data_IF_917585969833
#
_entry.id   IF_917585969833
#
_cell.length_a   1.000
_cell.length_b   1.000
_cell.length_c   1.000
_cell.angle_alpha   90.00
_cell.angle_beta   90.00
_cell.angle_gamma   90.00
#
_symmetry.space_group_name_H-M   'P 1'
#
loop_
_entity.id
_entity.type
_entity.pdbx_description
1 polymer ?
#
# COMPACT_ATOMS: atom_id res chain seq x y z
N UNK A 1 1.51 15.02 -2.02
CA UNK A 1 0.71 13.49 -2.18
C UNK A 1 1.52 12.72 -1.17
N UNK A 2 0.71 11.72 -0.02
CA UNK A 2 0.95 11.14 0.28
C UNK A 2 2.32 10.48 0.84
N UNK A 3 2.32 9.79 -0.37
CA UNK A 3 3.25 8.85 -0.94
C UNK A 3 4.96 9.55 -0.84
N UNK A 4 4.97 10.58 -0.97
CA UNK A 4 5.90 11.53 -0.96
C UNK A 4 6.63 11.94 0.27
N UNK A 5 5.38 12.49 1.58
CA UNK A 5 5.04 12.26 2.47
C UNK A 5 5.68 11.16 3.16
N UNK A 6 5.50 9.97 3.12
CA UNK A 6 6.11 8.69 3.30
C UNK A 6 7.14 8.73 3.21
N UNK A 7 7.63 8.81 2.07
CA UNK A 7 9.10 8.46 1.70
C UNK A 7 9.57 9.56 2.58
N UNK A 8 9.62 10.76 2.97
CA UNK A 8 10.53 11.84 3.26
C UNK A 8 10.39 11.27 4.85
N UNK A 9 9.63 10.93 5.45
CA UNK A 9 9.01 10.52 6.88
C UNK A 9 10.17 9.20 6.90
N UNK A 10 9.93 8.36 6.12
CA UNK A 10 10.95 7.20 6.31
C UNK A 10 12.01 7.00 5.78
N UNK A 11 12.24 7.87 5.00
CA UNK A 11 13.97 8.63 4.41
C UNK A 11 14.72 9.05 5.34
N UNK A 12 14.32 10.29 6.24
CA UNK A 12 14.84 11.02 7.43
C UNK A 12 15.43 9.86 8.27
N UNK A 13 14.06 9.09 8.71
CA UNK A 13 14.62 7.92 9.50
C UNK A 13 15.19 7.04 9.33
N UNK A 14 15.58 6.46 8.46
CA UNK A 14 16.69 5.67 8.17
C UNK A 14 18.21 6.33 8.06
N UNK A 15 17.77 7.52 7.93
CA UNK A 15 19.09 8.38 8.32
C UNK A 15 20.12 8.39 9.81
N UNK A 16 18.65 8.63 10.24
CA UNK A 16 18.85 8.84 11.68
C UNK A 16 19.33 7.15 12.63
N UNK A 17 18.74 6.26 11.69
CA UNK A 17 19.11 5.21 11.92
C UNK A 17 21.06 4.74 11.53
N UNK A 18 21.24 5.54 10.76
CA UNK A 18 22.67 5.29 10.18
C UNK A 18 22.56 4.43 8.68
N UNK A 19 21.19 4.19 7.97
CA UNK A 19 20.86 3.76 7.31
C UNK A 19 20.32 4.87 5.95
N UNK A 20 19.99 4.35 4.98
CA UNK A 20 19.26 4.88 3.79
C UNK A 20 18.52 4.45 2.87
N UNK A 21 17.87 4.80 1.96
CA UNK A 21 17.03 4.55 0.80
C UNK A 21 18.11 3.26 -0.20
N UNK A 22 18.11 2.67 -0.36
CA UNK A 22 18.29 1.46 -1.32
C UNK A 22 19.89 1.01 -0.79
N UNK A 23 20.19 1.35 0.85
CA UNK A 23 20.83 0.11 1.60
C UNK A 23 20.57 -0.77 1.70
N UNK A 24 19.39 -1.31 1.90
CA UNK A 24 18.96 -2.67 1.99
C UNK A 24 18.58 -3.07 0.57
N UNK A 25 18.83 -4.62 0.41
CA UNK A 25 17.85 -5.55 -0.78
C UNK A 25 16.26 -5.25 -0.18
N UNK A 26 15.11 -4.63 -0.97
CA UNK A 26 13.94 -4.69 -1.70
C UNK A 26 13.65 -5.50 -2.38
N UNK A 27 12.36 -6.05 -2.39
CA UNK A 27 11.25 -6.31 -3.53
C UNK A 27 10.83 -5.27 -4.50
N UNK A 28 10.95 -5.00 -5.88
CA UNK A 28 10.01 -4.41 -6.67
C UNK A 28 8.52 -4.60 -6.96
N UNK A 29 7.99 -5.85 -6.06
CA UNK A 29 6.65 -6.27 -6.23
C UNK A 29 5.62 -4.80 -6.62
N UNK A 30 5.35 -3.62 -5.88
CA UNK A 30 4.68 -2.21 -6.09
C UNK A 30 4.99 -1.92 -7.93
N UNK A 31 6.24 -1.47 -8.14
CA UNK A 31 6.96 -1.51 -9.59
C UNK A 31 6.09 -2.27 -10.81
N UNK A 32 6.05 -3.40 -10.20
CA UNK A 32 5.61 -4.61 -11.18
C UNK A 32 4.15 -4.84 -11.15
N UNK A 33 3.47 -4.58 -10.11
CA UNK A 33 1.67 -4.18 -10.01
C UNK A 33 1.41 -2.90 -10.91
N UNK A 34 2.29 -2.18 -10.76
CA UNK A 34 2.28 -0.37 -10.77
C UNK A 34 2.53 -0.57 -13.08
N UNK A 35 3.48 -1.43 -13.25
CA UNK A 35 3.83 -2.12 -14.79
C UNK A 35 2.61 -2.37 -15.27
N UNK A 36 2.14 -3.84 -14.70
CA UNK A 36 1.12 -4.75 -15.21
C UNK A 36 0.16 -4.11 -15.06
N UNK A 37 -0.48 -3.48 -14.55
CA UNK A 37 -2.00 -2.69 -14.49
C UNK A 37 -2.31 -1.20 -15.09
N UNK A 38 -0.65 -0.64 -16.11
CA UNK A 38 -0.75 0.46 -16.27
C UNK A 38 -1.79 0.77 -17.11
N UNK A 39 -2.27 -0.17 -18.05
CA UNK A 39 -3.40 0.04 -19.29
C UNK A 39 -5.17 -0.24 -18.40
N UNK A 40 -5.12 -0.51 -16.84
CA UNK A 40 -6.08 -1.73 -16.75
C UNK A 40 -6.74 -0.42 -15.31
N UNK A 41 -7.46 0.35 -15.19
CA UNK A 41 -8.18 1.29 -14.13
C UNK A 41 -8.60 0.66 -13.27
N UNK A 42 -9.51 -0.77 -13.45
CA UNK A 42 -10.14 -1.38 -12.40
C UNK A 42 -9.24 -2.41 -12.17
N UNK A 43 -8.13 -2.63 -12.83
CA UNK A 43 -6.92 -3.34 -12.20
C UNK A 43 -5.46 -3.04 -11.54
N UNK A 44 -5.65 -1.64 -11.92
CA UNK A 44 -4.80 -0.61 -11.34
C UNK A 44 -5.85 -0.37 -9.65
N UNK A 45 -6.82 0.02 -9.52
CA UNK A 45 -7.76 0.15 -8.13
C UNK A 45 -7.50 -1.37 -7.41
N UNK A 46 -7.57 -2.25 -7.86
CA UNK A 46 -8.06 -3.47 -7.28
C UNK A 46 -6.47 -3.62 -6.47
N UNK A 47 -5.55 -4.03 -7.33
CA UNK A 47 -4.30 -4.05 -6.46
C UNK A 47 -3.57 -3.18 -6.10
N UNK A 48 -3.19 -2.44 -6.48
CA UNK A 48 -2.50 -1.11 -5.57
C UNK A 48 -3.23 -0.62 -4.58
N UNK A 49 -4.48 -0.22 -4.50
CA UNK A 49 -5.20 0.27 -3.54
C UNK A 49 -6.00 -0.57 -2.39
N UNK A 50 -6.65 -1.33 -2.80
CA UNK A 50 -7.37 -2.72 -2.49
C UNK A 50 -6.67 -3.87 -2.01
N UNK A 51 -5.24 -3.94 -2.76
CA UNK A 51 -4.72 -5.30 -1.72
C UNK A 51 -3.08 -4.94 -1.58
N UNK A 52 -2.50 -4.09 -2.09
CA UNK A 52 -1.17 -3.71 -1.59
C UNK A 52 -1.19 -2.98 -0.73
N UNK A 53 -2.01 -1.86 -0.30
CA UNK A 53 -1.85 -0.85 0.72
C UNK A 53 -3.49 -1.39 1.65
N UNK A 54 -3.96 -2.05 1.41
CA UNK A 54 -5.04 -3.05 2.56
C UNK A 54 -4.13 -3.68 2.83
N UNK A 55 -3.48 -4.71 2.45
CA UNK A 55 -2.35 -5.83 2.91
C UNK A 55 -1.41 -4.96 4.25
N UNK A 56 -0.91 -3.73 3.67
CA UNK A 56 -0.05 -2.93 4.79
C UNK A 56 -0.84 -2.96 6.23
N UNK A 57 -2.26 -2.40 5.76
CA UNK A 57 -3.12 -2.26 7.39
C UNK A 57 -2.93 -3.10 8.55
N UNK A 58 -3.07 -4.66 7.32
CA UNK A 58 -2.84 -5.89 8.41
C UNK A 58 -1.39 -6.14 8.67
N UNK A 59 -0.38 -5.68 8.34
CA UNK A 59 1.25 -5.82 9.14
C UNK A 59 1.60 -4.62 9.75
N UNK A 60 0.49 -3.43 9.76
CA UNK A 60 1.28 -2.10 10.77
C UNK A 60 0.70 -2.55 12.18
N UNK A 61 -0.29 -2.94 12.62
CA UNK A 61 -0.27 -3.30 13.74
C UNK A 61 1.28 -4.08 14.91
N UNK A 62 1.07 -5.27 13.71
CA UNK A 62 2.33 -5.90 14.30
C UNK A 62 3.97 -5.26 14.08
N UNK A 63 4.05 -4.23 13.24
CA UNK A 63 5.05 -3.57 13.06
C UNK A 63 5.14 -2.85 14.09
N UNK A 64 4.31 -1.98 14.81
CA UNK A 64 4.11 -0.85 15.60
C UNK A 64 4.54 -1.35 16.59
N UNK A 65 4.11 -2.76 16.98
CA UNK A 65 4.06 -3.29 18.28
C UNK A 65 5.59 -3.80 18.72
N UNK A 66 6.66 -4.18 17.57
CA UNK A 66 7.76 -4.28 17.19
C UNK A 66 8.83 -3.24 17.75
N UNK A 67 8.40 -2.31 16.88
CA UNK A 67 9.25 -1.22 17.36
C UNK A 67 9.14 -0.40 18.93
N UNK A 68 7.79 -0.41 19.06
CA UNK A 68 7.38 0.29 20.10
C UNK A 68 7.81 -0.85 21.42
N UNK A 69 7.97 -2.16 21.59
CA UNK A 69 8.51 -2.65 22.59
C UNK A 69 10.05 -3.10 22.26
N UNK A 70 10.70 -2.41 21.44
CA UNK A 70 12.51 -2.04 21.21
C UNK A 70 12.72 -0.52 21.96
N UNK A 71 11.60 0.20 22.23
CA UNK A 71 11.41 1.31 22.86
C UNK A 71 11.66 2.85 21.82
N UNK A 72 11.24 2.24 20.24
CA UNK A 72 11.50 3.17 19.28
C UNK A 72 10.14 3.69 18.73
N UNK A 73 9.79 5.01 20.03
CA UNK A 73 9.12 5.56 19.79
C UNK A 73 8.68 6.58 18.64
N UNK A 74 9.95 6.85 17.75
CA UNK A 74 10.10 7.81 17.09
C UNK A 74 9.84 7.11 16.19
N UNK A 75 9.87 5.99 15.59
CA UNK A 75 9.62 5.32 14.25
C UNK A 75 8.10 4.83 14.61
N UNK A 76 7.37 4.57 15.48
CA UNK A 76 6.24 4.42 15.69
C UNK A 76 5.22 5.39 15.57
N UNK A 77 5.27 6.72 16.04
CA UNK A 77 4.63 7.54 15.24
C UNK A 77 4.95 8.11 13.94
N UNK A 78 5.99 7.54 13.21
CA UNK A 78 6.12 7.96 11.65
C UNK A 78 5.37 6.99 11.03
N UNK A 79 5.24 6.10 11.49
CA UNK A 79 4.19 4.26 11.13
C UNK A 79 2.58 4.71 11.64
N UNK A 80 2.57 5.68 12.63
CA UNK A 80 1.31 6.03 12.79
C UNK A 80 0.50 7.03 11.83
N UNK A 81 0.93 8.02 11.56
CA UNK A 81 0.80 8.41 9.84
C UNK A 81 0.82 7.88 9.54
N UNK A 82 1.09 7.19 9.04
CA UNK A 82 1.35 6.37 7.42
C UNK A 82 -0.24 5.65 7.19
N UNK A 83 -0.09 4.98 8.31
CA UNK A 83 -1.17 4.05 8.90
C UNK A 83 -2.31 4.89 8.80
N UNK A 84 -2.61 5.82 9.21
CA UNK A 84 -3.75 6.78 9.00
C UNK A 84 -3.80 6.77 7.31
N UNK A 85 -3.18 7.49 6.50
CA UNK A 85 -3.23 7.91 5.71
C UNK A 85 -3.55 6.70 4.61
N UNK A 86 -2.84 5.44 4.64
CA UNK A 86 -3.40 4.31 4.18
C UNK A 86 -4.76 3.86 4.38
N UNK A 87 -5.41 4.27 5.24
CA UNK A 87 -6.82 3.89 5.38
C UNK A 87 -8.06 4.64 4.16
N UNK A 88 -7.58 6.01 4.08
CA UNK A 88 -8.00 6.73 3.24
C UNK A 88 -7.70 6.47 1.84
N UNK A 89 -6.74 6.05 1.72
CA UNK A 89 -6.43 5.40 0.48
C UNK A 89 -7.26 3.94 -0.39
N UNK A 90 -7.03 3.20 0.34
CA UNK A 90 -7.63 2.00 0.72
C UNK A 90 -9.44 2.41 0.73
N UNK A 91 -10.04 3.19 1.01
CA UNK A 91 -11.26 3.61 1.00
C UNK A 91 -11.44 4.43 -0.22
N UNK A 92 -10.57 4.87 -0.83
CA UNK A 92 -10.53 5.61 -2.36
C UNK A 92 -10.74 4.99 -3.48
N UNK A 93 -9.70 4.04 -3.30
CA UNK A 93 -9.52 2.23 -4.14
C UNK A 93 -11.14 1.80 -4.36
N UNK A 94 -11.24 1.67 -3.01
CA UNK A 94 -12.92 1.00 -3.04
C UNK A 94 -14.30 1.43 -3.79
N UNK A 95 -14.22 3.01 -3.18
CA UNK A 95 -14.85 3.94 -3.57
C UNK A 95 -15.17 4.19 -5.49
N UNK A 96 -14.08 4.12 -5.60
CA UNK A 96 -13.75 4.30 -7.27
C UNK A 96 -13.70 2.92 -8.41
N UNK A 97 -13.64 2.11 -7.52
CA UNK A 97 -13.33 0.94 -7.92
C UNK A 97 -14.82 0.35 -8.12
N UNK A 98 -15.56 0.18 -7.10
CA UNK A 98 -17.35 -0.33 -7.09
C UNK A 98 -17.91 1.40 -8.01
N UNK A 99 -17.59 2.14 -8.27
CA UNK A 99 -18.09 3.91 -8.99
C UNK A 99 -17.72 2.87 -10.71
N UNK A 100 -16.96 2.51 -10.99
CA UNK A 100 -16.37 2.19 -12.30
C UNK A 100 -17.79 0.65 -12.65
N UNK A 101 -17.07 -0.16 -11.76
CA UNK A 101 -18.26 -1.17 -11.32
C UNK A 101 -19.83 -1.35 -12.50
N UNK A 102 -19.88 0.02 -10.92
CA UNK A 102 -21.61 0.35 -11.11
C UNK A 102 -21.86 0.98 -13.03
N UNK A 103 -20.60 2.07 -13.12
CA UNK A 103 -21.16 2.48 -14.38
C UNK A 103 -20.96 1.43 -15.59
N UNK A 104 -20.01 0.84 -15.63
CA UNK A 104 -20.22 -0.44 -16.63
C UNK A 104 -20.97 -1.37 -16.39
N UNK A 105 -22.17 -1.72 -15.11
CA UNK A 105 -22.64 -2.32 -15.35
C UNK A 105 -22.17 -4.04 -14.89
N UNK A 106 -20.84 -3.79 -14.04
CA UNK A 106 -20.12 -4.71 -13.54
C UNK A 106 -20.67 -5.25 -11.78
N UNK A 107 -20.78 -6.72 -11.84
CA UNK A 107 -20.80 -6.89 -10.16
C UNK A 107 -19.27 -6.68 -9.88
N UNK A 108 -19.11 -5.92 -8.66
CA UNK A 108 -17.94 -5.41 -7.77
C UNK A 108 -16.96 -6.86 -7.37
N UNK A 109 -17.80 -7.32 -6.81
CA UNK A 109 -17.07 -8.72 -6.14
C UNK A 109 -16.49 -9.43 -6.76
N UNK A 110 -17.02 -10.06 -7.94
CA UNK A 110 -16.59 -11.19 -8.96
C UNK A 110 -15.28 -10.25 -10.10
N UNK A 111 -15.73 -9.05 -10.20
CA UNK A 111 -14.64 -7.97 -11.04
C UNK A 111 -13.28 -8.42 -10.17
N UNK A 112 -13.56 -8.30 -9.13
CA UNK A 112 -12.29 -7.93 -8.29
C UNK A 112 -11.73 -9.12 -7.83
N UNK A 113 -12.28 -10.41 -8.07
CA UNK A 113 -12.14 -11.67 -7.73
C UNK A 113 -11.42 -12.17 -8.94
N UNK A 114 -11.92 -12.08 -10.26
CA UNK A 114 -10.95 -11.94 -11.45
C UNK A 114 -9.81 -11.10 -11.98
N UNK A 115 -9.65 -10.18 -11.09
CA UNK A 115 -8.71 -9.24 -11.30
C UNK A 115 -7.79 -9.66 -10.86
N UNK A 116 -7.90 -9.96 -9.22
CA UNK A 116 -6.24 -10.35 -8.38
C UNK A 116 -5.73 -11.39 -9.06
N UNK A 117 -6.01 -12.53 -9.20
CA UNK A 117 -4.76 -13.92 -9.74
C UNK A 117 -4.61 -13.55 -10.94
N UNK A 118 -5.43 -12.56 -11.57
CA UNK A 118 -4.97 -11.94 -13.19
C UNK A 118 -3.27 -11.08 -13.12
N UNK A 119 -3.25 -10.27 -12.02
CA UNK A 119 -2.40 -9.08 -11.93
C UNK A 119 -1.46 -9.58 -10.54
N UNK A 120 -1.78 -10.09 -9.28
CA UNK A 120 -1.26 -10.52 -8.55
C UNK A 120 -0.89 -11.75 -8.54
N UNK A 121 0.70 -12.07 -9.04
CA UNK A 121 1.11 -13.22 -8.95
C UNK A 121 1.68 -13.95 -7.82
N UNK A 122 1.79 -13.50 -6.47
CA UNK A 122 2.62 -13.56 -5.13
C UNK A 122 4.21 -13.34 -4.95
N UNK A 123 4.04 -12.82 -4.24
CA UNK A 123 5.81 -12.83 -4.06
C UNK A 123 5.91 -13.17 -2.57
#
# INVERSE_FOLDING_TARGET
>A
GDEAMHYCLLEKRLLELGSGFGALPVHNGLWQSASDTANDLLGRLAIVHMVHEARGLDVHPQTLQRFSAQGDESTVAILEVIYRDEITHVAAGLKWFTYICTKEQRDCLSTFHELVPLYFKGY
#
